data_IF_599810720917
#
_entry.id   IF_599810720917
#
_cell.length_a   1.000
_cell.length_b   1.000
_cell.length_c   1.000
_cell.angle_alpha   90.00
_cell.angle_beta   90.00
_cell.angle_gamma   90.00
#
_symmetry.space_group_name_H-M   'P 1'
#
loop_
_entity.id
_entity.type
_entity.pdbx_description
1 polymer ?
#
# COMPACT_ATOMS: atom_id res chain seq x y z
N UNK A 1 8.57 3.56 15.09
CA UNK A 1 9.86 3.44 14.20
C UNK A 1 8.93 3.21 12.61
N UNK A 2 9.37 4.01 11.64
CA UNK A 2 8.90 3.82 10.54
C UNK A 2 9.71 2.94 9.33
N UNK A 3 8.76 2.26 8.99
CA UNK A 3 9.02 1.63 7.47
C UNK A 3 9.81 1.35 6.73
N UNK A 4 10.15 2.86 6.18
CA UNK A 4 11.18 3.48 5.35
C UNK A 4 12.45 3.40 5.81
N UNK A 5 12.38 4.14 7.25
CA UNK A 5 13.86 4.28 7.74
C UNK A 5 14.75 3.11 7.73
N UNK A 6 13.66 1.76 7.64
CA UNK A 6 14.67 0.66 7.73
C UNK A 6 14.09 -0.87 7.31
N UNK A 7 13.58 -0.72 6.25
CA UNK A 7 13.40 -1.62 5.12
C UNK A 7 13.78 -0.98 3.72
N UNK A 8 14.09 -1.95 3.26
CA UNK A 8 14.07 -1.83 1.37
C UNK A 8 13.76 -3.40 0.75
N UNK A 9 12.32 -3.01 -0.40
CA UNK A 9 12.20 -4.30 -0.16
C UNK A 9 12.22 -3.93 -1.79
N UNK A 10 12.92 -5.23 -2.38
CA UNK A 10 13.13 -5.23 -4.11
C UNK A 10 12.40 -5.95 -4.68
N UNK A 11 12.21 -5.00 -5.81
CA UNK A 11 11.23 -5.57 -7.32
C UNK A 11 11.48 -7.16 -7.25
N UNK A 12 10.05 -7.71 -7.44
CA UNK A 12 9.99 -9.24 -7.34
C UNK A 12 10.33 -10.33 -6.33
N UNK A 13 10.34 -9.45 -4.68
CA UNK A 13 9.89 -10.04 -3.57
C UNK A 13 8.27 -10.67 -3.42
N UNK A 14 8.50 -11.69 -3.10
CA UNK A 14 7.21 -12.26 -2.97
C UNK A 14 6.32 -11.67 -2.20
N UNK A 15 5.14 -11.67 -2.43
CA UNK A 15 4.08 -10.97 -1.82
C UNK A 15 3.38 -11.73 0.02
N UNK A 16 4.46 -12.69 -0.05
CA UNK A 16 4.36 -13.38 1.53
C UNK A 16 5.42 -12.95 2.04
N UNK A 17 6.63 -12.54 1.22
CA UNK A 17 7.63 -11.91 2.20
C UNK A 17 7.41 -10.56 2.57
N UNK A 18 6.96 -10.23 1.28
CA UNK A 18 6.44 -8.32 1.73
C UNK A 18 5.16 -8.21 3.02
N UNK A 19 4.66 -9.22 3.26
CA UNK A 19 3.77 -8.70 4.12
C UNK A 19 4.40 -9.41 5.34
N UNK A 20 5.38 -10.26 5.26
CA UNK A 20 5.94 -10.10 6.77
C UNK A 20 7.45 -9.27 6.72
N UNK A 21 7.85 -8.82 6.01
CA UNK A 21 8.40 -7.95 6.44
C UNK A 21 7.69 -6.23 6.58
N UNK A 22 6.51 -6.01 6.62
CA UNK A 22 5.84 -5.16 6.83
C UNK A 22 5.21 -5.21 8.22
N UNK A 23 4.95 -6.50 8.91
CA UNK A 23 4.76 -6.42 10.16
C UNK A 23 5.99 -6.86 11.02
N UNK A 24 6.88 -6.89 10.76
CA UNK A 24 7.72 -7.42 11.34
C UNK A 24 8.91 -5.73 11.72
N UNK A 25 8.50 -4.74 10.59
CA UNK A 25 9.38 -4.04 10.54
C UNK A 25 8.39 -2.51 10.88
N UNK A 26 6.77 -2.54 10.74
CA UNK A 26 6.26 -1.73 10.79
C UNK A 26 5.38 -1.81 11.54
N UNK A 27 4.82 -2.89 11.81
CA UNK A 27 3.39 -3.61 12.62
C UNK A 27 1.94 -3.38 11.93
N UNK A 28 2.65 -3.43 10.77
CA UNK A 28 1.23 -3.75 9.70
C UNK A 28 0.81 -4.52 9.33
N UNK A 29 -0.39 -4.80 8.98
CA UNK A 29 -1.56 -6.33 8.78
C UNK A 29 -1.74 -6.04 7.25
N UNK A 30 -1.28 -6.86 6.58
CA UNK A 30 -1.97 -7.02 5.43
C UNK A 30 -2.72 -8.33 4.86
N UNK A 31 -4.19 -8.16 4.51
CA UNK A 31 -5.48 -9.07 4.63
C UNK A 31 -5.79 -9.18 3.06
N UNK A 32 -5.69 -10.07 2.23
CA UNK A 32 -5.85 -10.20 0.88
C UNK A 32 -7.17 -10.93 0.46
N UNK A 33 -7.81 -10.10 -0.32
CA UNK A 33 -9.47 -10.71 -0.74
C UNK A 33 -9.54 -10.68 -2.24
N UNK A 34 -10.05 -11.68 -2.96
CA UNK A 34 -10.47 -11.63 -3.98
C UNK A 34 -11.88 -12.77 -4.31
N UNK A 35 -12.68 -12.07 -5.21
CA UNK A 35 -13.92 -12.04 -5.75
C UNK A 35 -13.98 -11.11 -6.63
N UNK A 36 -15.09 -11.86 -7.05
CA UNK A 36 -15.81 -11.41 -8.42
C UNK A 36 -14.78 -10.83 -9.60
N UNK A 37 -13.62 -11.09 -9.78
CA UNK A 37 -12.64 -10.75 -10.78
C UNK A 37 -11.76 -9.19 -9.87
N UNK A 38 -12.09 -9.27 -8.66
CA UNK A 38 -11.42 -8.08 -8.20
C UNK A 38 -10.44 -8.59 -6.90
N UNK A 39 -9.38 -8.08 -7.16
CA UNK A 39 -8.35 -7.97 -6.23
C UNK A 39 -8.66 -6.87 -4.85
N UNK A 40 -8.67 -6.65 -3.60
CA UNK A 40 -8.43 -5.86 -2.75
C UNK A 40 -7.87 -6.37 -1.92
N UNK A 41 -6.44 -5.43 -1.74
CA UNK A 41 -5.27 -5.65 -0.45
C UNK A 41 -5.92 -4.47 0.49
N UNK A 42 -6.10 -4.86 2.04
CA UNK A 42 -6.32 -4.19 3.49
C UNK A 42 -5.11 -4.53 3.83
N UNK A 43 -5.20 -2.90 4.27
CA UNK A 43 -3.96 -2.82 4.66
C UNK A 43 -4.00 -1.29 6.13
N UNK A 44 -3.55 -2.61 7.62
CA UNK A 44 -3.86 -1.83 8.58
C UNK A 44 -2.43 -1.10 9.23
N UNK A 45 -2.23 0.02 9.29
CA UNK A 45 -1.43 1.29 9.18
C UNK A 45 -1.50 1.83 10.97
N UNK A 46 -0.42 1.49 11.80
CA UNK A 46 -0.26 1.93 13.22
C UNK A 46 0.08 3.56 12.87
N UNK A 47 -0.83 4.24 13.71
CA UNK A 47 -0.14 5.77 13.68
C UNK A 47 1.16 5.85 14.01
N UNK A 48 1.67 6.94 13.35
CA UNK A 48 3.09 7.10 12.75
C UNK A 48 4.17 6.20 11.70
N UNK A 49 3.49 5.58 11.49
CA UNK A 49 4.41 4.23 10.22
C UNK A 49 3.67 4.84 8.88
N UNK A 50 4.68 4.40 8.06
CA UNK A 50 4.44 5.30 6.73
C UNK A 50 5.27 4.37 5.69
N UNK A 51 4.33 4.30 4.61
CA UNK A 51 4.29 3.03 3.60
C UNK A 51 5.14 4.00 2.22
N UNK A 52 6.42 3.64 1.44
CA UNK A 52 6.41 3.88 0.24
C UNK A 52 6.08 3.33 -0.95
N UNK A 53 5.66 3.63 -1.91
CA UNK A 53 5.26 2.74 -3.01
C UNK A 53 5.91 3.05 -4.26
N UNK A 54 6.23 2.44 -5.20
CA UNK A 54 6.20 3.40 -7.07
C UNK A 54 4.95 2.28 -7.29
N UNK A 55 4.39 3.16 -7.95
CA UNK A 55 3.27 2.24 -8.59
C UNK A 55 3.52 1.61 -9.81
N UNK A 56 2.56 0.70 -9.96
CA UNK A 56 2.45 -0.27 -10.64
C UNK A 56 2.76 0.39 -11.95
N UNK A 57 2.19 -0.35 -13.04
CA UNK A 57 1.91 -0.18 -13.79
C UNK A 57 1.25 0.32 -14.90
N UNK A 58 0.05 0.04 -13.76
CA UNK A 58 -1.34 1.03 -13.81
C UNK A 58 -2.19 1.55 -13.03
N UNK A 59 -3.00 1.96 -13.33
CA UNK A 59 -4.00 3.08 -12.61
C UNK A 59 -4.33 2.04 -11.83
N UNK A 60 -4.77 2.13 -10.46
CA UNK A 60 -5.65 2.10 -9.53
C UNK A 60 -6.70 2.54 -8.77
N UNK A 61 -7.28 1.91 -7.84
CA UNK A 61 -8.22 2.61 -6.82
C UNK A 61 -7.94 2.32 -5.54
N UNK A 62 -7.56 3.60 -4.63
CA UNK A 62 -7.28 3.52 -3.45
C UNK A 62 -8.33 4.07 -2.30
N UNK A 63 -8.33 3.36 -1.39
CA UNK A 63 -9.79 3.59 -0.65
C UNK A 63 -9.39 3.83 1.05
N UNK A 64 -9.37 5.00 1.63
CA UNK A 64 -8.88 5.26 3.24
C UNK A 64 -10.22 5.13 3.64
N UNK A 65 -9.76 3.90 4.18
CA UNK A 65 -11.55 3.28 4.78
C UNK A 65 -11.75 4.47 6.05
N UNK A 66 -10.75 3.97 6.88
CA UNK A 66 -10.61 5.12 8.08
C UNK A 66 -9.54 5.64 8.81
N UNK A 67 -9.56 6.32 9.46
CA UNK A 67 -8.42 7.27 9.88
C UNK A 67 -7.54 8.47 9.17
N UNK A 68 -6.97 9.05 9.81
CA UNK A 68 -6.02 10.10 8.86
C UNK A 68 -5.10 9.45 8.50
N UNK A 69 -4.49 10.16 7.10
CA UNK A 69 -3.65 10.13 6.56
C UNK A 69 -2.83 11.05 5.91
N UNK A 70 -1.60 11.47 5.52
CA UNK A 70 -0.83 12.04 4.95
C UNK A 70 -0.40 11.46 3.83
N UNK A 71 -0.53 11.86 2.10
CA UNK A 71 -0.45 11.07 1.57
C UNK A 71 0.29 12.16 0.15
N UNK A 72 1.65 11.59 0.25
CA UNK A 72 2.25 12.11 -0.69
C UNK A 72 2.50 11.63 -2.00
N UNK A 73 2.06 12.42 -3.42
CA UNK A 73 2.56 11.90 -4.57
C UNK A 73 3.13 12.56 -5.47
N UNK A 74 4.76 12.19 -5.76
CA UNK A 74 5.38 13.08 -6.92
C UNK A 74 5.23 14.65 -5.92
N UNK A 75 5.96 13.81 -4.64
CA UNK A 75 6.06 14.95 -4.33
C UNK A 75 5.34 16.19 -3.35
N UNK A 76 4.15 16.01 -3.65
CA UNK A 76 3.08 17.25 -3.19
C UNK A 76 2.28 16.40 -2.29
N UNK A 77 1.89 16.99 -0.99
CA UNK A 77 1.72 16.63 -0.22
C UNK A 77 -0.32 16.68 0.60
N UNK A 78 -1.01 16.31 0.86
CA UNK A 78 -2.21 16.32 1.05
C UNK A 78 -2.66 15.42 2.42
N UNK A 79 -3.75 16.05 2.98
CA UNK A 79 -3.97 15.05 4.13
C UNK A 79 -5.40 14.50 3.99
N UNK A 80 -5.69 13.78 4.00
CA UNK A 80 -7.33 13.00 4.37
C UNK A 80 -7.41 12.20 5.40
N UNK A 81 -8.97 12.34 5.42
CA UNK A 81 -9.30 11.81 6.49
C UNK A 81 -10.37 10.42 5.75
N UNK A 82 -10.49 9.25 6.36
CA UNK A 82 -11.48 8.56 5.77
C UNK A 82 -13.14 8.58 6.34
N UNK A 83 -13.63 7.89 5.39
CA UNK A 83 -13.63 7.04 4.17
C UNK A 83 -13.49 8.47 3.39
N UNK A 84 -12.53 7.97 2.11
CA UNK A 84 -12.75 8.50 0.93
C UNK A 84 -11.63 7.93 -0.05
N UNK A 85 -11.86 8.02 -1.86
CA UNK A 85 -11.67 6.80 -2.55
C UNK A 85 -10.71 7.82 -3.49
N UNK A 86 -9.47 7.25 -3.25
CA UNK A 86 -8.18 8.20 -4.41
C UNK A 86 -7.98 6.98 -5.52
N UNK A 87 -7.71 7.77 -6.54
CA UNK A 87 -7.06 7.06 -7.87
C UNK A 87 -5.12 7.39 -7.56
N UNK A 88 -4.62 6.80 -7.95
CA UNK A 88 -3.27 6.77 -7.83
C UNK A 88 -3.05 6.16 -9.44
N UNK A 89 -2.55 7.67 -10.10
CA UNK A 89 -2.15 7.07 -11.56
C UNK A 89 -0.79 6.25 -11.31
N UNK A 90 -0.17 5.60 -13.22
CA UNK A 90 0.39 4.67 -12.93
C UNK A 90 1.84 5.86 -13.30
N UNK A 91 2.52 4.71 -12.28
CA UNK A 91 4.04 5.66 -12.61
C UNK A 91 4.37 6.64 -11.82
N UNK A 92 3.33 7.01 -10.76
CA UNK A 92 3.67 7.65 -10.00
C UNK A 92 4.01 7.26 -8.36
N UNK A 93 5.24 7.82 -8.00
CA UNK A 93 6.00 7.47 -6.69
C UNK A 93 4.62 8.19 -5.56
N UNK A 94 4.49 6.96 -4.70
CA UNK A 94 3.49 7.74 -3.51
C UNK A 94 4.20 7.28 -2.17
N UNK A 95 3.46 7.94 -1.55
CA UNK A 95 3.65 7.57 0.20
C UNK A 95 2.62 7.94 0.82
N UNK A 96 1.90 6.87 2.02
CA UNK A 96 1.32 6.91 2.63
C UNK A 96 1.54 7.12 4.29
N UNK A 97 1.70 8.01 5.76
CA UNK A 97 2.02 8.10 6.82
C UNK A 97 0.73 8.33 7.00
N UNK A 98 0.46 6.74 8.19
CA UNK A 98 -0.66 7.09 9.34
C UNK A 98 -0.32 8.35 10.19
N UNK A 99 -1.24 9.08 10.06
CA UNK A 99 -1.25 10.27 11.36
C UNK A 99 -1.81 9.45 12.62
N UNK A 100 -3.08 8.86 12.20
CA UNK A 100 -3.95 7.98 13.53
C UNK A 100 -3.54 6.72 12.58
N UNK A 101 -4.44 5.83 13.38
CA UNK A 101 -4.61 4.34 12.96
C UNK A 101 -5.01 4.67 11.27
N UNK A 102 -5.00 3.55 10.66
CA UNK A 102 -5.39 3.96 9.53
C UNK A 102 -5.40 2.67 8.69
N UNK A 103 -7.09 1.96 8.03
CA UNK A 103 -7.35 1.45 7.08
C UNK A 103 -7.32 1.70 5.76
N UNK A 104 -6.85 0.78 5.13
CA UNK A 104 -6.48 1.52 3.78
C UNK A 104 -6.88 0.43 2.82
N UNK A 105 -7.57 0.34 1.51
CA UNK A 105 -7.44 -0.53 0.37
C UNK A 105 -6.70 -0.26 -0.86
N UNK A 106 -6.05 -1.52 -0.97
CA UNK A 106 -5.64 -0.84 -2.76
C UNK A 106 -6.44 -1.85 -3.67
N UNK A 107 -6.97 -1.36 -5.01
CA UNK A 107 -8.14 -2.40 -5.79
C UNK A 107 -8.05 -2.52 -6.83
N UNK A 108 -8.08 -3.25 -7.63
CA UNK A 108 -7.82 -3.41 -8.83
C UNK A 108 -9.02 -4.77 -9.51
N UNK A 109 -8.40 -4.80 -10.48
CA UNK A 109 -9.56 -5.95 -11.29
C UNK A 109 -8.36 -6.89 -11.67
N UNK A 110 -8.84 -8.41 -11.60
CA UNK A 110 -7.40 -9.05 -12.03
C UNK A 110 -8.48 -10.81 -11.76
N UNK A 111 -7.27 -11.34 -13.30
CA UNK A 111 -7.94 -12.51 -13.01
C UNK A 111 -7.48 -13.48 -11.67
N UNK A 112 -6.15 -12.97 -11.64
CA UNK A 112 -5.17 -13.73 -10.59
C UNK A 112 -6.12 -14.26 -8.82
N UNK A 113 -6.16 -15.38 -8.44
CA UNK A 113 -6.42 -15.97 -7.05
C UNK A 113 -5.10 -16.06 -6.62
N UNK A 114 -3.95 -16.10 -6.78
CA UNK A 114 -3.03 -15.92 -5.78
C UNK A 114 -2.21 -15.41 -5.34
N UNK A 115 -2.32 -15.03 -4.22
CA UNK A 115 -1.94 -14.11 -3.54
C UNK A 115 -0.33 -13.71 -4.03
N UNK A 116 0.58 -14.53 -4.53
CA UNK A 116 2.00 -14.63 -4.67
C UNK A 116 1.85 -14.43 -6.16
N UNK A 117 0.79 -14.29 -6.50
CA UNK A 117 1.25 -13.47 -8.05
C UNK A 117 0.63 -12.02 -8.27
N UNK A 118 -0.60 -11.80 -7.66
CA UNK A 118 -1.27 -10.94 -7.86
C UNK A 118 -0.58 -9.11 -7.42
N UNK A 119 0.11 -9.37 -5.93
CA UNK A 119 0.68 -7.84 -6.52
C UNK A 119 1.89 -7.64 -6.78
N UNK A 120 2.94 -8.86 -7.05
CA UNK A 120 4.40 -8.61 -7.52
C UNK A 120 4.08 -7.58 -8.84
N UNK A 121 2.53 -7.57 -9.74
CA UNK A 121 2.34 -6.79 -10.69
C UNK A 121 2.04 -5.56 -10.32
N UNK A 122 1.76 -5.13 -9.08
CA UNK A 122 1.33 -3.89 -8.95
C UNK A 122 2.36 -2.74 -8.21
N UNK A 123 3.21 -3.34 -7.32
CA UNK A 123 3.99 -2.85 -6.44
C UNK A 123 5.15 -3.02 -6.48
N UNK A 124 6.36 -1.62 -6.98
CA UNK A 124 7.79 -2.10 -6.53
C UNK A 124 8.03 -1.42 -5.51
N UNK A 125 7.77 -1.64 -4.37
CA UNK A 125 8.22 -1.29 -3.11
C UNK A 125 9.41 -0.96 -2.46
N UNK A 126 9.87 0.48 -1.87
CA UNK A 126 10.48 0.86 -1.56
C UNK A 126 10.95 1.97 -0.93
N UNK A 127 11.06 1.41 0.33
CA UNK A 127 10.96 3.06 1.53
C UNK A 127 11.86 3.22 2.50
N UNK A 128 13.35 3.43 1.24
CA UNK A 128 14.23 4.39 1.65
C UNK A 128 13.83 5.33 1.00
N UNK A 129 14.19 6.80 2.02
CA UNK A 129 14.27 8.23 1.65
C UNK A 129 15.06 8.73 0.31
#
# INVERSE_FOLDING_TARGET
>A
MRFEDTAYIPKGTSTTEVDRILKEVGNVDVIHHFNSGVYAKEVHVPAGSKLCQHSXTFDHMSILASGTARVVVDGVAAEFTGPQCLTIEANKHHSVEALTPVVWFCVHATDHTDVENVDMMLIEERCNA
#
